data_IF_683026186226
#
_entry.id   IF_683026186226
#
_cell.length_a   1.000
_cell.length_b   1.000
_cell.length_c   1.000
_cell.angle_alpha   90.00
_cell.angle_beta   90.00
_cell.angle_gamma   90.00
#
_symmetry.space_group_name_H-M   'P 1'
#
loop_
_entity.id
_entity.type
_entity.pdbx_description
1 polymer ?
#
# COMPACT_ATOMS: atom_id res chain seq x y z
N UNK A 1 -24.71 -9.62 -9.76
CA UNK A 1 -23.76 -8.92 -10.13
C UNK A 1 -22.40 -8.69 -8.90
N UNK A 2 -21.57 -9.34 -9.28
CA UNK A 2 -20.44 -9.09 -8.20
C UNK A 2 -20.22 -7.85 -7.64
N UNK A 3 -19.86 -7.29 -6.36
CA UNK A 3 -19.70 -6.12 -6.29
C UNK A 3 -17.95 -6.08 -6.83
N UNK A 4 -17.46 -4.82 -7.00
CA UNK A 4 -16.03 -4.95 -7.28
C UNK A 4 -15.23 -4.87 -6.03
N UNK A 5 -14.42 -5.40 -5.51
CA UNK A 5 -13.82 -5.05 -4.62
C UNK A 5 -12.27 -4.71 -4.07
N UNK A 6 -11.80 -3.56 -3.59
CA UNK A 6 -10.59 -3.02 -3.58
C UNK A 6 -10.07 -3.24 -2.19
N UNK A 7 -8.44 -3.95 -2.56
CA UNK A 7 -7.65 -4.14 -1.74
C UNK A 7 -6.69 -2.95 -1.83
N UNK A 8 -5.87 -2.39 -0.30
CA UNK A 8 -5.01 -1.52 -0.77
C UNK A 8 -3.75 -2.53 0.02
N UNK A 9 -2.27 -2.77 -0.34
CA UNK A 9 -1.73 -3.65 0.16
C UNK A 9 -0.26 -2.60 -0.03
N UNK A 10 -0.01 -2.28 1.47
CA UNK A 10 1.76 -1.18 1.34
C UNK A 10 2.76 -2.24 1.36
N UNK A 11 4.04 -1.83 1.36
CA UNK A 11 5.10 -2.40 0.57
C UNK A 11 4.56 -4.30 -0.25
N UNK A 12 3.61 -3.82 -1.32
CA UNK A 12 3.16 -5.12 -1.90
C UNK A 12 4.30 -5.51 -3.20
N UNK A 13 5.21 -5.03 -3.25
CA UNK A 13 5.94 -5.24 -4.37
C UNK A 13 7.49 -5.73 -3.50
N UNK A 14 7.11 -6.10 -2.05
CA UNK A 14 8.41 -6.60 -0.97
C UNK A 14 8.32 -7.97 -0.94
N UNK A 15 9.24 -8.76 -0.46
CA UNK A 15 9.36 -10.55 -0.36
C UNK A 15 7.58 -10.79 0.23
N UNK A 16 7.17 -10.49 1.22
CA UNK A 16 6.03 -11.27 2.12
C UNK A 16 5.05 -10.37 1.38
N UNK A 17 5.14 -8.87 0.79
CA UNK A 17 4.19 -8.32 0.15
C UNK A 17 3.76 -8.72 -1.24
N UNK A 18 4.60 -9.26 -2.09
CA UNK A 18 4.57 -9.72 -2.97
C UNK A 18 3.79 -11.30 -3.31
N UNK A 19 4.08 -11.70 -2.24
CA UNK A 19 2.86 -13.16 -2.48
C UNK A 19 1.36 -13.07 -1.50
N UNK A 20 1.43 -11.75 -0.80
CA UNK A 20 -0.10 -11.38 -0.18
C UNK A 20 -0.59 -10.97 -1.67
N UNK A 21 -0.21 -10.21 -2.61
CA UNK A 21 -0.50 -9.38 -3.66
C UNK A 21 -1.04 -10.41 -4.52
N UNK A 22 0.02 -11.37 -4.92
CA UNK A 22 -0.77 -12.94 -5.61
C UNK A 22 -1.68 -13.23 -4.74
N UNK A 23 -1.89 -13.64 -4.02
CA UNK A 23 -2.89 -14.35 -3.32
C UNK A 23 -4.46 -13.21 -3.33
N UNK A 24 -4.29 -12.56 -3.21
CA UNK A 24 -5.17 -11.32 -3.16
C UNK A 24 -5.69 -11.03 -4.48
N UNK A 25 -4.67 -11.23 -5.23
CA UNK A 25 -5.31 -10.83 -6.88
C UNK A 25 -5.43 -11.86 -7.36
N UNK A 26 -5.44 -13.47 -7.43
CA UNK A 26 -6.17 -14.95 -7.51
C UNK A 26 -7.41 -14.78 -6.80
N UNK A 27 -7.50 -14.22 -5.53
CA UNK A 27 -9.58 -14.07 -5.15
C UNK A 27 -10.15 -13.12 -5.50
N UNK A 28 -9.53 -12.09 -7.00
CA UNK A 28 -10.50 -11.42 -7.60
C UNK A 28 -10.62 -10.14 -7.22
N UNK A 29 -9.48 -9.60 -6.64
CA UNK A 29 -10.00 -8.01 -5.61
C UNK A 29 -9.09 -7.21 -6.64
N UNK A 30 -9.54 -6.05 -7.32
CA UNK A 30 -8.38 -4.81 -7.57
C UNK A 30 -7.62 -4.60 -6.62
N UNK A 31 -6.60 -4.12 -6.84
CA UNK A 31 -5.29 -4.01 -6.11
C UNK A 31 -4.81 -2.44 -6.10
N UNK A 32 -4.46 -1.96 -5.01
CA UNK A 32 -3.69 -0.71 -4.86
C UNK A 32 -2.46 -1.32 -4.50
N UNK A 33 -1.36 -1.40 -5.00
CA UNK A 33 -0.22 -1.70 -5.02
C UNK A 33 0.59 -0.60 -4.05
N UNK A 34 0.53 0.10 -2.57
CA UNK A 34 0.91 1.11 -2.24
C UNK A 34 2.27 0.86 -2.12
N UNK A 35 3.45 1.49 -2.64
CA UNK A 35 5.22 1.39 -2.87
C UNK A 35 5.66 2.76 -2.65
N UNK A 36 6.66 2.39 -1.87
CA UNK A 36 7.44 3.54 -2.17
C UNK A 36 8.60 3.80 -3.09
N UNK A 37 9.17 2.35 -3.80
CA UNK A 37 9.24 2.71 -5.28
C UNK A 37 8.85 2.18 -6.54
N UNK A 38 8.60 2.70 -6.87
CA UNK A 38 7.04 2.98 -8.45
C UNK A 38 7.67 1.72 -9.11
N UNK A 39 8.98 2.65 -9.20
CA UNK A 39 9.43 2.19 -10.56
C UNK A 39 9.73 -0.13 -10.35
N UNK A 40 10.29 -0.03 -9.22
CA UNK A 40 10.10 -1.59 -9.07
C UNK A 40 8.76 -1.90 -8.96
N UNK A 41 8.37 -1.67 -8.38
CA UNK A 41 6.99 -2.40 -8.38
C UNK A 41 5.85 -2.39 -9.40
N UNK A 42 6.39 -1.48 -10.26
CA UNK A 42 5.47 -1.51 -11.91
C UNK A 42 5.79 -2.96 -12.58
N UNK A 43 7.42 -3.16 -12.25
CA UNK A 43 7.88 -4.94 -12.72
C UNK A 43 7.39 -5.89 -12.21
N UNK A 44 7.01 -5.33 -10.56
CA UNK A 44 6.28 -6.49 -9.80
C UNK A 44 4.91 -6.90 -10.00
N UNK A 45 4.43 -5.48 -10.66
CA UNK A 45 2.68 -5.51 -11.01
C UNK A 45 2.58 -6.19 -12.47
N UNK A 46 3.14 -5.67 -13.54
CA UNK A 46 3.22 -6.52 -14.31
C UNK A 46 3.46 -8.40 -14.69
N UNK A 47 4.28 -8.76 -14.03
CA UNK A 47 4.21 -10.46 -13.41
C UNK A 47 3.32 -10.92 -12.43
N UNK A 48 2.64 -10.05 -11.82
CA UNK A 48 1.81 -10.60 -10.89
C UNK A 48 0.45 -10.78 -11.72
N UNK A 49 0.15 -9.57 -12.36
CA UNK A 49 -0.75 -9.17 -14.10
C UNK A 49 -0.98 -10.52 -14.43
N UNK A 50 0.01 -11.13 -15.08
CA UNK A 50 0.55 -12.09 -15.83
C UNK A 50 0.41 -13.60 -15.11
N UNK A 51 0.62 -13.75 -14.42
CA UNK A 51 0.93 -15.12 -13.49
C UNK A 51 -0.62 -15.03 -12.47
N UNK A 52 -1.54 -14.03 -12.46
CA UNK A 52 -2.55 -14.55 -11.96
C UNK A 52 -3.89 -14.09 -12.59
N UNK A 53 -3.51 -13.75 -13.92
CA UNK A 53 -4.92 -13.32 -14.69
C UNK A 53 -5.82 -12.04 -14.75
N UNK A 54 -4.98 -11.58 -13.26
CA UNK A 54 -5.99 -10.60 -12.88
C UNK A 54 -4.82 -9.27 -13.77
N UNK A 55 -5.74 -8.21 -14.24
CA UNK A 55 -5.58 -7.29 -14.98
C UNK A 55 -5.72 -5.89 -14.05
N UNK A 56 -6.49 -5.52 -13.08
CA UNK A 56 -6.83 -5.22 -11.91
C UNK A 56 -6.09 -4.75 -10.99
N UNK A 57 -4.77 -4.46 -11.32
CA UNK A 57 -3.57 -4.52 -10.46
C UNK A 57 -2.92 -2.89 -10.76
N UNK A 58 -3.02 -1.88 -9.79
CA UNK A 58 -2.42 -0.50 -9.55
C UNK A 58 -1.50 0.02 -8.95
N UNK A 59 0.07 0.78 -9.44
CA UNK A 59 0.88 0.96 -8.46
C UNK A 59 0.56 2.27 -8.06
N UNK A 60 0.62 3.27 -6.54
CA UNK A 60 0.44 4.23 -6.12
C UNK A 60 1.42 4.37 -4.98
N UNK A 61 2.31 5.31 -5.03
CA UNK A 61 3.55 5.48 -4.98
C UNK A 61 3.23 6.27 -3.16
N UNK A 62 3.75 5.75 -2.48
CA UNK A 62 3.76 5.91 -0.56
C UNK A 62 5.32 6.06 0.03
N UNK A 63 5.38 6.74 0.94
CA UNK A 63 6.44 7.40 1.70
C UNK A 63 5.88 7.20 3.37
N UNK A 64 5.78 6.01 3.65
CA UNK A 64 5.44 5.85 5.50
C UNK A 64 6.07 6.10 6.25
N UNK A 65 7.45 6.92 5.66
CA UNK A 65 8.22 8.23 6.84
C UNK A 65 8.31 9.72 6.19
N UNK A 66 7.05 9.62 5.93
CA UNK A 66 6.16 11.07 5.40
C UNK A 66 5.11 11.25 5.98
N UNK A 67 4.18 11.92 7.15
CA UNK A 67 3.20 11.68 6.95
C UNK A 67 2.61 12.58 6.10
N UNK A 68 3.16 14.18 5.35
CA UNK A 68 2.19 14.15 3.92
C UNK A 68 2.28 13.59 2.95
N UNK A 69 3.34 12.66 2.55
CA UNK A 69 2.67 11.73 1.35
C UNK A 69 1.50 10.29 1.79
N UNK A 70 1.56 10.00 3.27
CA UNK A 70 0.81 9.39 3.50
C UNK A 70 -1.04 10.12 3.57
N UNK A 71 -0.74 11.50 3.93
CA UNK A 71 -1.84 11.82 3.61
C UNK A 71 -2.06 12.32 1.76
N UNK A 72 -0.88 12.58 1.35
CA UNK A 72 -1.56 12.37 -0.55
C UNK A 72 -1.90 11.19 -0.90
N UNK A 73 -1.33 9.97 -0.21
CA UNK A 73 -2.09 9.49 -0.88
C UNK A 73 -3.32 8.58 -0.33
N UNK A 74 -4.07 9.25 0.75
CA UNK A 74 -5.27 9.06 1.33
C UNK A 74 -6.37 9.51 0.55
N UNK A 75 -5.59 11.05 -0.21
CA UNK A 75 -6.42 11.99 -0.78
C UNK A 75 -6.81 11.51 -1.86
N UNK A 76 -5.95 10.80 -2.57
CA UNK A 76 -5.82 10.33 -4.26
C UNK A 76 -7.03 9.05 -3.85
N UNK A 77 -7.31 8.91 -3.10
CA UNK A 77 -7.96 7.29 -2.65
C UNK A 77 -9.62 7.33 -2.76
N UNK A 78 -9.52 8.66 -1.48
CA UNK A 78 -11.15 9.34 -1.10
C UNK A 78 -11.68 10.04 -2.03
N UNK A 79 -10.74 10.47 -3.39
CA UNK A 79 -11.27 11.06 -4.07
C UNK A 79 -11.72 10.43 -5.21
N UNK A 80 -11.00 9.04 -5.18
CA UNK A 80 -11.83 7.83 -5.82
C UNK A 80 -13.22 7.13 -5.35
N UNK A 81 -13.35 7.68 -4.38
CA UNK A 81 -14.28 7.10 -3.59
C UNK A 81 -14.46 5.38 -3.88
N UNK A 82 -13.77 4.81 -3.89
CA UNK A 82 -13.37 3.21 -4.26
C UNK A 82 -14.00 2.63 -2.57
N UNK A 83 -14.83 1.79 -2.95
CA UNK A 83 -15.27 0.86 -1.44
C UNK A 83 -13.93 -0.05 -1.25
N UNK A 84 -13.73 0.19 -0.37
CA UNK A 84 -12.26 -0.74 0.38
C UNK A 84 -12.84 -1.55 0.99
N UNK A 85 -12.73 -3.04 0.54
CA UNK A 85 -12.99 -3.96 0.76
C UNK A 85 -11.44 -4.62 2.52
N UNK A 86 -10.64 -3.92 2.08
CA UNK A 86 -9.18 -4.79 2.65
C UNK A 86 -8.26 -3.87 2.50
N UNK A 87 -7.28 -3.17 3.93
CA UNK A 87 -6.57 -3.01 4.19
C UNK A 87 -5.33 -3.77 4.50
N UNK A 88 -4.20 -4.15 3.86
CA UNK A 88 -3.02 -4.56 4.35
C UNK A 88 -2.08 -3.88 4.53
N UNK A 89 -1.98 -3.24 5.92
CA UNK A 89 -0.52 -2.95 6.45
C UNK A 89 0.49 -3.17 6.48
N UNK A 90 1.15 -4.34 5.27
CA UNK A 90 2.39 -5.02 5.51
C UNK A 90 3.78 -4.08 5.27
N UNK A 91 4.04 -3.09 4.64
CA UNK A 91 5.12 -2.34 5.17
C UNK A 91 6.00 -2.36 6.19
N UNK A 92 7.19 -2.60 5.89
CA UNK A 92 7.84 -2.51 7.52
C UNK A 92 9.36 -1.99 7.13
N UNK A 93 10.51 -1.30 8.18
CA UNK A 93 11.43 -1.77 7.93
C UNK A 93 12.02 -1.55 9.41
N UNK A 94 13.63 -2.17 9.73
CA UNK A 94 14.18 -2.58 10.82
C UNK A 94 15.20 -2.41 10.33
N UNK A 95 16.09 -0.60 10.72
CA UNK A 95 16.85 0.20 10.84
C UNK A 95 17.66 -0.13 12.56
N UNK A 96 19.37 -0.24 11.71
CA UNK A 96 19.93 -0.26 12.98
C UNK A 96 20.59 1.44 13.12
N UNK A 97 20.75 1.48 14.36
CA UNK A 97 20.52 2.83 14.76
C UNK A 97 19.61 3.69 14.74
N UNK A 98 19.37 5.01 14.97
CA UNK A 98 18.68 6.18 15.10
C UNK A 98 19.14 7.02 14.04
N UNK A 99 17.54 6.85 13.46
CA UNK A 99 17.55 8.67 12.61
C UNK A 99 15.90 8.29 12.34
N UNK A 100 16.31 9.94 12.04
CA UNK A 100 15.16 10.66 12.09
C UNK A 100 14.47 10.97 10.79
N UNK A 101 13.10 11.01 10.58
CA UNK A 101 12.11 11.76 9.40
C UNK A 101 12.34 13.65 9.13
N UNK A 102 12.20 13.96 7.84
CA UNK A 102 12.11 15.67 7.47
C UNK A 102 11.53 15.65 8.66
N UNK A 103 10.07 15.07 9.34
CA UNK A 103 9.43 15.49 9.49
C UNK A 103 9.77 15.82 11.47
N UNK A 104 10.58 14.94 11.96
CA UNK A 104 11.23 14.69 12.85
C UNK A 104 10.89 13.54 13.89
N UNK A 105 10.64 12.99 13.47
CA UNK A 105 10.11 11.48 14.03
C UNK A 105 11.51 10.37 13.79
N UNK A 106 11.47 9.33 14.74
CA UNK A 106 11.91 8.55 14.62
C UNK A 106 11.67 7.76 13.68
N UNK A 107 12.55 7.29 12.13
CA UNK A 107 12.00 6.73 11.09
C UNK A 107 11.78 5.09 10.95
N UNK A 108 12.16 4.09 11.95
CA UNK A 108 11.44 3.04 12.06
C UNK A 108 9.98 3.33 12.84
N UNK A 109 10.20 4.27 13.89
CA UNK A 109 8.28 4.15 14.29
C UNK A 109 7.86 5.00 13.38
N UNK A 110 8.60 5.93 12.73
CA UNK A 110 7.13 6.49 11.33
C UNK A 110 6.63 5.22 10.44
N UNK A 111 7.53 4.44 9.85
CA UNK A 111 7.32 3.79 8.87
C UNK A 111 6.53 2.64 9.54
N UNK A 112 6.72 2.07 10.34
CA UNK A 112 5.92 0.75 10.78
C UNK A 112 4.98 1.01 11.53
N UNK A 113 4.56 2.25 12.61
CA UNK A 113 3.80 2.29 13.27
C UNK A 113 2.66 3.73 12.98
N UNK A 114 3.70 5.19 13.06
CA UNK A 114 2.59 6.06 12.70
C UNK A 114 1.80 6.18 11.25
N UNK A 115 2.98 5.76 10.56
CA UNK A 115 1.99 6.18 8.86
C UNK A 115 1.27 5.27 8.59
N UNK A 116 1.19 3.78 8.71
CA UNK A 116 0.14 2.82 8.86
C UNK A 116 -1.04 3.24 10.12
N UNK A 117 -0.82 3.88 11.24
CA UNK A 117 -1.69 3.98 11.80
C UNK A 117 -2.87 5.39 11.12
N UNK A 118 -1.93 6.31 10.44
CA UNK A 118 -2.74 7.94 9.97
C UNK A 118 -3.49 7.57 8.52
N UNK A 119 -2.89 6.45 7.74
CA UNK A 119 -3.27 5.80 6.70
C UNK A 119 -4.85 5.21 6.95
N UNK A 120 -4.55 4.26 7.66
CA UNK A 120 -5.79 3.69 7.95
C UNK A 120 -7.01 4.50 8.85
N UNK A 121 -6.45 5.48 9.67
CA UNK A 121 -7.29 6.51 10.13
C UNK A 121 -7.85 7.47 9.04
N UNK A 122 -7.52 8.05 7.80
CA UNK A 122 -8.30 8.28 6.93
C UNK A 122 -8.66 7.64 5.92
N UNK A 123 -8.50 6.37 5.83
CA UNK A 123 -9.25 5.04 5.08
C UNK A 123 -10.50 4.59 5.62
N UNK A 124 -10.85 4.84 7.11
CA UNK A 124 -12.06 4.22 7.36
C UNK A 124 -13.03 5.09 6.72
N UNK A 125 -13.45 6.17 6.53
CA UNK A 125 -14.96 6.41 5.99
C UNK A 125 -15.08 5.39 4.26
N UNK A 126 -14.08 4.90 3.90
CA UNK A 126 -14.10 4.07 2.45
C UNK A 126 -14.26 2.72 2.98
N UNK A 127 -14.02 2.05 4.26
CA UNK A 127 -13.88 0.91 4.71
C UNK A 127 -15.51 0.45 5.32
#
# INVERSE_FOLDING_TARGET
MSEMKWAIITGADGGMGTEITRAVAKAGYRIIMACYHPKKAEVVRERLSKETGNPDLEVIAIDLSSMQSVVAFASQILERNLPIALLMNNAGTMETGFHTTSEGFERTVSVNYMGPYLLTRKLIPLM
#
